data_IF_323717806146
#
_entry.id   IF_323717806146
#
_cell.length_a   1.000
_cell.length_b   1.000
_cell.length_c   1.000
_cell.angle_alpha   90.00
_cell.angle_beta   90.00
_cell.angle_gamma   90.00
#
_symmetry.space_group_name_H-M   'P 1'
#
loop_
_entity.id
_entity.type
_entity.pdbx_description
1 polymer ?
#
# COMPACT_ATOMS: atom_id res chain seq x y z
N UNK A 1 6.89 14.41 12.43
CA UNK A 1 6.61 14.50 10.89
C UNK A 1 5.58 13.53 10.69
N UNK A 2 4.63 14.30 9.92
CA UNK A 2 4.11 13.06 9.22
C UNK A 2 4.36 13.25 7.76
N UNK A 3 4.48 11.95 7.04
CA UNK A 3 4.75 11.16 6.27
C UNK A 3 3.37 10.79 5.18
N UNK A 4 3.40 11.17 4.10
CA UNK A 4 2.33 10.19 3.38
C UNK A 4 2.68 9.06 2.67
N UNK A 5 2.62 8.10 2.79
CA UNK A 5 3.26 6.37 2.45
C UNK A 5 2.07 6.03 1.62
N UNK A 6 2.59 5.65 0.42
CA UNK A 6 1.54 4.55 -0.98
C UNK A 6 2.42 3.75 -0.12
N UNK A 7 1.40 2.53 -0.69
CA UNK A 7 2.32 0.98 -0.57
C UNK A 7 1.59 0.54 -1.40
N UNK A 8 2.39 -0.23 -2.13
CA UNK A 8 2.12 -1.14 -3.77
C UNK A 8 1.93 -2.36 -3.18
N UNK A 9 1.42 -3.17 -2.73
CA UNK A 9 0.83 -4.61 -2.67
C UNK A 9 0.14 -5.34 -3.01
N UNK A 10 -0.07 -6.54 -2.55
CA UNK A 10 -0.93 -7.86 -3.15
C UNK A 10 -2.56 -7.27 -2.31
N UNK A 11 -3.51 -8.11 -2.92
CA UNK A 11 -4.32 -7.58 -1.79
C UNK A 11 -4.41 -7.78 -0.54
N UNK A 12 -4.87 -6.80 0.75
CA UNK A 12 -4.42 -6.60 1.77
C UNK A 12 -5.54 -8.07 2.54
N UNK A 13 -6.34 -7.75 2.05
CA UNK A 13 -7.20 -8.50 2.25
C UNK A 13 -7.36 -10.09 2.59
N UNK A 14 -6.27 -10.86 1.58
CA UNK A 14 -5.51 -12.31 1.77
C UNK A 14 -4.48 -12.71 2.86
N UNK A 15 -4.18 -11.43 3.34
CA UNK A 15 -2.54 -11.23 3.86
C UNK A 15 -2.75 -12.58 5.63
N UNK A 16 -2.11 -12.46 5.98
CA UNK A 16 -1.51 -13.30 7.45
C UNK A 16 -0.84 -11.80 7.99
N UNK A 17 -1.46 -11.44 8.89
CA UNK A 17 -0.91 -10.20 9.70
C UNK A 17 -0.09 -10.67 10.59
N UNK A 18 0.05 -12.17 10.89
CA UNK A 18 0.62 -12.80 12.18
C UNK A 18 2.72 -12.70 11.36
N UNK A 19 2.41 -13.10 9.71
CA UNK A 19 3.68 -13.29 8.91
C UNK A 19 4.15 -12.31 7.65
N UNK A 20 3.12 -11.21 7.73
CA UNK A 20 3.72 -10.49 6.86
C UNK A 20 3.92 -9.00 7.14
N UNK A 21 5.43 -8.91 6.04
CA UNK A 21 6.46 -7.51 7.22
C UNK A 21 6.01 -6.89 6.68
N UNK A 22 5.17 -6.19 5.36
CA UNK A 22 4.31 -5.27 5.04
C UNK A 22 3.80 -4.72 6.17
N UNK A 23 2.70 -5.59 6.35
CA UNK A 23 1.56 -5.26 7.38
C UNK A 23 2.26 -4.62 8.76
N UNK A 24 3.30 -5.40 9.12
CA UNK A 24 4.43 -4.87 10.48
C UNK A 24 4.58 -3.46 10.27
N UNK A 25 5.28 -3.45 9.17
CA UNK A 25 5.83 -1.92 8.37
C UNK A 25 4.61 -1.06 8.37
N UNK A 26 3.75 -0.84 8.12
CA UNK A 26 2.44 -0.24 8.08
C UNK A 26 2.18 0.44 9.59
N UNK A 27 1.96 -1.01 10.39
CA UNK A 27 1.25 -0.58 11.73
C UNK A 27 2.47 -0.16 12.11
N UNK A 28 3.77 0.21 12.55
CA UNK A 28 4.16 0.78 12.26
C UNK A 28 4.68 2.38 12.29
N UNK A 29 4.60 2.65 11.19
CA UNK A 29 4.37 3.55 10.19
C UNK A 29 3.05 4.54 10.93
N UNK A 30 2.01 3.95 10.83
CA UNK A 30 0.96 4.68 11.44
C UNK A 30 0.68 4.58 12.80
N UNK A 31 2.18 3.98 13.51
CA UNK A 31 1.80 4.29 15.47
C UNK A 31 2.80 5.81 15.32
N UNK A 32 3.62 5.44 14.37
CA UNK A 32 4.53 6.98 14.57
C UNK A 32 3.37 8.32 13.98
N UNK A 33 2.74 8.16 13.27
CA UNK A 33 1.64 9.20 12.99
C UNK A 33 1.65 9.58 11.31
N UNK A 34 2.14 8.98 10.74
CA UNK A 34 2.47 8.85 9.21
C UNK A 34 0.79 8.42 8.89
N UNK A 35 0.84 9.01 7.34
CA UNK A 35 -0.39 8.15 6.45
C UNK A 35 -0.38 7.37 5.84
N UNK A 36 -1.09 6.33 5.61
CA UNK A 36 -0.58 5.32 4.69
C UNK A 36 -1.70 5.23 3.34
N UNK A 37 -2.20 5.04 2.32
CA UNK A 37 -2.25 4.79 0.77
C UNK A 37 -2.33 3.31 0.66
N UNK A 38 -2.94 2.91 0.27
CA UNK A 38 -3.02 1.35 -0.41
C UNK A 38 -3.59 1.28 -1.84
N UNK A 39 -2.79 0.45 -2.48
CA UNK A 39 -3.42 -0.19 -3.83
C UNK A 39 -2.20 -1.67 -4.40
N UNK A 40 -3.03 -1.57 -5.29
CA UNK A 40 -2.36 -3.29 -5.74
C UNK A 40 -1.86 -2.92 -7.02
N UNK A 41 -1.15 -3.46 -7.93
CA UNK A 41 -0.27 -3.08 -8.84
C UNK A 41 -1.17 -2.84 -10.14
N UNK A 42 -2.20 -3.76 -10.06
CA UNK A 42 -2.76 -3.45 -11.29
C UNK A 42 -3.63 -2.30 -11.11
N UNK A 43 -3.81 -1.42 -10.09
CA UNK A 43 -4.28 0.06 -10.44
C UNK A 43 -3.35 1.09 -10.45
N UNK A 44 -2.04 1.06 -11.29
CA UNK A 44 -1.74 1.77 -11.85
C UNK A 44 -1.42 2.34 -13.03
N UNK A 45 -1.63 3.74 -13.36
CA UNK A 45 -1.88 4.25 -14.63
C UNK A 45 -1.07 5.30 -15.16
N UNK A 46 -0.56 5.22 -15.95
CA UNK A 46 0.39 5.90 -16.88
C UNK A 46 -0.56 6.96 -17.74
N UNK A 47 -0.11 8.19 -17.12
CA UNK A 47 -1.30 9.47 -18.00
C UNK A 47 -0.17 10.73 -18.31
N UNK A 48 -0.11 11.20 -19.33
CA UNK A 48 0.88 12.43 -20.10
C UNK A 48 2.42 12.82 -18.73
N UNK A 49 2.90 11.34 -18.74
CA UNK A 49 4.56 11.46 -18.12
C UNK A 49 3.92 11.58 -16.26
N UNK A 50 3.20 11.04 -15.62
CA UNK A 50 2.58 10.91 -14.62
C UNK A 50 2.77 9.72 -14.06
N UNK A 51 2.86 8.82 -13.06
CA UNK A 51 2.09 7.99 -12.07
C UNK A 51 1.25 8.10 -11.46
N UNK A 52 -0.13 7.62 -12.00
CA UNK A 52 -0.97 7.83 -11.53
C UNK A 52 -1.56 5.95 -10.70
N UNK A 53 -2.08 6.14 -9.32
CA UNK A 53 -2.91 4.93 -8.51
C UNK A 53 -3.97 5.26 -7.87
N UNK A 54 -4.97 4.13 -8.75
CA UNK A 54 -6.43 4.55 -7.47
C UNK A 54 -6.37 3.21 -6.45
N UNK A 55 -6.67 3.83 -5.51
CA UNK A 55 -6.32 3.16 -4.24
C UNK A 55 -7.39 4.08 -3.25
N UNK A 56 -7.19 3.05 -1.97
CA UNK A 56 -7.80 3.97 -0.66
C UNK A 56 -6.45 4.23 0.52
N UNK A 57 -6.97 5.66 0.58
CA UNK A 57 -6.53 6.05 1.97
C UNK A 57 -7.08 4.46 2.75
N UNK A 58 -6.22 4.38 4.40
CA UNK A 58 -6.20 2.78 4.89
C UNK A 58 -5.72 3.00 6.33
N UNK A 59 -6.21 2.44 7.30
CA UNK A 59 -6.04 2.58 8.55
C UNK A 59 -5.62 1.09 9.51
N UNK A 60 -4.56 0.54 10.01
CA UNK A 60 -4.46 -1.02 10.38
C UNK A 60 -4.78 -0.91 11.72
N UNK A 61 -4.93 -2.67 11.87
CA UNK A 61 -5.52 -3.12 13.11
C UNK A 61 -4.81 -4.35 13.49
N UNK A 62 -4.49 -5.27 14.63
CA UNK A 62 -4.21 -6.01 14.87
C UNK A 62 -4.77 -6.77 14.61
N UNK A 63 -6.23 -7.46 14.24
CA UNK A 63 -7.24 -8.02 14.37
C UNK A 63 -7.19 -9.01 12.74
N UNK A 64 -7.05 -10.55 12.67
CA UNK A 64 -7.07 -10.95 11.75
C UNK A 64 -8.37 -11.21 10.64
N UNK A 65 -8.32 -11.06 9.69
CA UNK A 65 -9.99 -11.31 9.03
C UNK A 65 -10.60 -9.56 9.01
N UNK A 66 -10.03 -8.63 10.13
CA UNK A 66 -10.47 -7.37 10.24
C UNK A 66 -9.51 -6.33 10.69
N UNK A 67 -8.21 -6.66 9.82
CA UNK A 67 -6.91 -5.91 9.93
C UNK A 67 -6.75 -4.74 9.01
N UNK A 68 -7.60 -4.08 8.31
CA UNK A 68 -7.46 -2.97 7.57
C UNK A 68 -8.91 -2.35 7.04
N UNK A 69 -9.11 -0.94 7.21
CA UNK A 69 -10.30 -0.30 7.29
C UNK A 69 -9.91 0.24 5.67
N UNK A 70 -10.83 0.84 4.40
CA UNK A 70 -10.39 1.86 3.88
C UNK A 70 -11.05 2.52 3.96
N UNK A 71 -10.51 3.86 3.22
CA UNK A 71 -11.17 5.18 3.37
C UNK A 71 -12.14 5.48 1.72
N UNK A 72 -12.00 6.07 1.26
CA UNK A 72 -12.80 6.43 0.08
C UNK A 72 -12.06 6.04 -1.00
N UNK A 73 -12.31 5.45 -2.01
CA UNK A 73 -11.42 5.33 -3.14
C UNK A 73 -11.37 6.62 -3.90
N UNK A 74 -9.88 6.68 -4.27
CA UNK A 74 -9.32 7.80 -4.47
C UNK A 74 -8.45 7.38 -5.91
N UNK A 75 -8.03 8.27 -6.86
CA UNK A 75 -6.68 8.30 -7.62
C UNK A 75 -5.95 9.59 -7.52
N UNK A 76 -4.50 9.08 -7.24
CA UNK A 76 -3.70 9.95 -7.14
C UNK A 76 -2.44 9.86 -7.65
N UNK A 77 -1.38 11.29 -7.56
CA UNK A 77 -0.12 11.10 -8.27
C UNK A 77 0.95 10.51 -7.35
N UNK A 78 0.99 9.25 -7.93
CA UNK A 78 2.33 9.00 -6.40
C UNK A 78 3.66 9.69 -6.37
N UNK A 79 4.06 11.22 -7.30
CA UNK A 79 4.53 11.99 -7.03
C UNK A 79 4.07 12.78 -5.91
N UNK A 80 2.92 13.17 -5.44
CA UNK A 80 3.21 13.66 -4.12
C UNK A 80 3.18 13.07 -2.84
N UNK A 81 3.67 12.06 -2.98
CA UNK A 81 3.84 11.05 -1.85
C UNK A 81 5.45 10.58 -1.02
N UNK A 82 5.43 11.06 0.02
CA UNK A 82 6.73 10.91 0.27
C UNK A 82 7.56 9.98 0.03
N UNK A 83 6.81 8.31 0.53
CA UNK A 83 7.45 7.21 0.61
C UNK A 83 6.85 6.24 -0.50
N UNK A 84 6.98 6.11 -1.27
CA UNK A 84 6.24 4.69 -2.40
C UNK A 84 6.71 3.55 -1.79
N UNK A 85 5.90 2.50 -1.32
CA UNK A 85 6.47 0.84 -0.78
C UNK A 85 6.45 0.23 -1.86
N UNK A 86 7.14 -0.46 -2.42
CA UNK A 86 6.93 -1.60 -3.44
C UNK A 86 7.04 -2.92 -2.72
N UNK A 87 5.73 -3.66 -2.26
CA UNK A 87 5.89 -4.64 -0.76
C UNK A 87 5.18 -6.07 -1.83
N UNK A 88 4.98 -5.71 -3.36
CA UNK A 88 4.09 -7.11 -3.51
C UNK A 88 5.38 -8.58 -3.51
N UNK A 89 4.92 -8.96 -3.71
CA UNK A 89 5.47 -10.67 -4.01
C UNK A 89 5.75 -10.71 -5.09
N UNK A 90 7.15 -10.76 -5.45
CA UNK A 90 7.57 -11.21 -7.04
C UNK A 90 7.14 -12.56 -7.34
N UNK A 91 6.38 -12.76 -8.68
CA UNK A 91 5.67 -13.87 -9.14
C UNK A 91 7.35 -14.71 -9.34
N UNK A 92 7.61 -16.18 -9.16
CA UNK A 92 8.57 -16.94 -9.45
C UNK A 92 8.32 -17.03 -10.94
N UNK A 93 8.97 -16.35 -11.87
CA UNK A 93 8.78 -16.35 -12.96
C UNK A 93 10.36 -15.80 -14.08
N UNK A 94 11.05 -16.96 -14.85
CA UNK A 94 12.33 -16.22 -15.28
C UNK A 94 12.09 -15.05 -16.07
N UNK A 95 10.96 -14.69 -16.45
CA UNK A 95 11.13 -13.49 -17.12
C UNK A 95 10.36 -11.80 -15.97
N UNK A 96 10.84 -12.33 -14.92
CA UNK A 96 10.72 -11.54 -13.86
C UNK A 96 12.40 -10.89 -13.89
N UNK A 97 13.12 -11.48 -14.02
CA UNK A 97 14.39 -11.43 -13.98
C UNK A 97 14.94 -10.78 -14.77
#
# INVERSE_FOLDING_TARGET
>A
MKLDIAIQMDPIDGIDISADTTFRLGEEAQARGHRLFYYTPDRLVWAEGRVLARGWPIELRRVQGDHATRGAEAEVDLSGFDVVWLRQDPPFDMGYI
#
